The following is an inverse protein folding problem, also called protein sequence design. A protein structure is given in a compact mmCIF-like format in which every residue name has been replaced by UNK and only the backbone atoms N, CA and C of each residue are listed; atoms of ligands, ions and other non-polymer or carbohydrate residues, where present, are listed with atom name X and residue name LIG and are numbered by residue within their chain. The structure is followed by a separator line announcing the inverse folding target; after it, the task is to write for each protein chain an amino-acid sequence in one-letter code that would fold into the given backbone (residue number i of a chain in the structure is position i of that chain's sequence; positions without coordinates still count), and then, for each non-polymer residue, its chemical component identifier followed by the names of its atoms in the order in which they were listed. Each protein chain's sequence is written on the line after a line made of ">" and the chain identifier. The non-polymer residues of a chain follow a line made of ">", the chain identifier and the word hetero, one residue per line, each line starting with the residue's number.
data_IF_091357884506
#
_entry.id   IF_091357884506
#
_cell.length_a   1.000
_cell.length_b   1.000
_cell.length_c   1.000
_cell.angle_alpha   90.00
_cell.angle_beta   90.00
_cell.angle_gamma   90.00
#
_symmetry.space_group_name_H-M   'P 1'
#
loop_
_entity.id
_entity.type
_entity.pdbx_description
1 polymer ?
#
# COMPACT_ATOMS: atom_id res chain seq x y z
N UNK A 1 11.63 -2.68 7.27
CA UNK A 1 11.88 -2.01 5.74
C UNK A 1 11.00 -2.65 4.63
N UNK A 2 10.26 -2.25 4.15
CA UNK A 2 9.58 -2.66 2.68
C UNK A 2 10.14 -3.02 1.44
N UNK A 3 10.76 -4.34 1.81
CA UNK A 3 11.69 -4.44 0.94
C UNK A 3 11.41 -4.45 -0.63
N UNK A 4 9.92 -4.01 -1.10
CA UNK A 4 9.37 -4.07 -2.23
C UNK A 4 9.71 -2.41 -2.85
N UNK A 5 9.60 -1.49 -1.79
CA UNK A 5 9.72 -0.10 -2.07
C UNK A 5 11.23 -0.09 -2.07
N UNK A 6 11.96 -1.05 -1.52
CA UNK A 6 13.37 -0.39 -2.03
C UNK A 6 13.92 -1.06 -3.33
N UNK A 7 13.71 -1.94 -3.80
CA UNK A 7 13.45 -2.66 -5.16
C UNK A 7 12.96 -1.31 -6.25
N UNK A 8 11.18 -0.79 -5.80
CA UNK A 8 11.12 0.47 -7.27
C UNK A 8 11.98 1.08 -7.27
N UNK A 9 12.17 1.63 -5.63
CA UNK A 9 13.10 2.64 -5.73
C UNK A 9 14.72 2.74 -6.61
N UNK A 10 15.14 1.41 -6.18
CA UNK A 10 16.16 0.85 -7.10
C UNK A 10 16.52 1.09 -8.51
N UNK A 11 14.94 0.55 -9.59
CA UNK A 11 14.63 0.74 -10.49
C UNK A 11 14.83 2.01 -10.81
N UNK A 12 14.10 2.66 -10.55
CA UNK A 12 13.83 4.13 -10.67
C UNK A 12 15.04 4.84 -11.17
N UNK A 13 16.21 4.41 -9.63
CA UNK A 13 17.54 4.54 -10.00
C UNK A 13 18.30 4.45 -11.58
N UNK A 14 18.01 2.77 -11.60
CA UNK A 14 18.64 2.34 -12.77
C UNK A 14 18.00 2.63 -14.24
N UNK A 15 17.13 3.10 -13.96
CA UNK A 15 16.24 2.83 -15.64
C UNK A 15 15.76 4.79 -15.94
N UNK A 16 15.51 5.80 -14.84
CA UNK A 16 14.85 6.61 -15.40
C UNK A 16 15.54 7.75 -14.83
N UNK A 17 15.66 7.96 -13.56
CA UNK A 17 16.17 9.45 -12.90
C UNK A 17 17.84 9.21 -12.72
N UNK A 18 18.23 8.15 -12.74
CA UNK A 18 19.42 8.37 -12.01
C UNK A 18 20.78 8.83 -10.49
N UNK A 19 19.12 9.41 -10.30
CA UNK A 19 19.26 9.60 -8.35
C UNK A 19 18.17 9.00 -7.74
N UNK A 20 18.36 8.49 -6.55
CA UNK A 20 18.17 8.06 -5.44
C UNK A 20 17.15 8.60 -4.80
N UNK A 21 15.99 8.87 -5.17
CA UNK A 21 14.39 9.55 -4.73
C UNK A 21 13.79 9.01 -3.40
N UNK A 22 14.75 8.46 -2.53
CA UNK A 22 14.01 7.84 -1.16
C UNK A 22 13.34 8.81 -0.24
N UNK A 23 12.91 9.68 -0.66
CA UNK A 23 12.41 11.10 0.40
C UNK A 23 11.07 10.97 -0.50
N UNK A 24 10.67 10.79 -1.55
CA UNK A 24 9.73 11.19 -2.75
C UNK A 24 8.85 9.84 -2.23
N UNK A 25 9.42 8.86 -2.61
CA UNK A 25 8.93 7.66 -2.59
C UNK A 25 8.21 7.58 -0.58
N UNK A 26 9.24 7.71 0.10
CA UNK A 26 8.99 8.14 1.19
C UNK A 26 7.35 8.77 1.70
N UNK A 27 7.32 9.89 1.01
CA UNK A 27 6.17 11.04 1.28
C UNK A 27 5.20 10.40 0.57
N UNK A 28 4.86 9.65 -0.37
CA UNK A 28 3.90 9.37 -1.53
C UNK A 28 2.93 8.57 -0.67
N UNK A 29 3.83 7.31 0.14
CA UNK A 29 2.62 6.20 0.82
C UNK A 29 2.03 6.98 1.56
N UNK A 30 2.35 7.68 2.44
CA UNK A 30 1.50 7.64 3.89
C UNK A 30 0.30 9.01 3.06
N UNK A 31 0.99 9.72 2.26
CA UNK A 31 -0.56 10.51 1.72
C UNK A 31 -1.67 9.99 0.90
N UNK A 32 -1.40 8.56 0.74
CA UNK A 32 -2.38 7.76 0.34
C UNK A 32 -2.95 6.80 1.19
N UNK A 33 -1.77 6.12 1.97
CA UNK A 33 -2.68 5.34 2.82
C UNK A 33 -3.24 5.62 4.07
N UNK A 34 -3.02 6.99 4.77
CA UNK A 34 -3.88 7.69 5.70
C UNK A 34 -5.51 7.86 4.77
N UNK A 35 -5.57 8.38 4.12
CA UNK A 35 -7.39 8.70 3.08
C UNK A 35 -7.51 7.05 3.27
N UNK A 36 -7.32 6.28 2.89
CA UNK A 36 -7.87 5.04 2.43
C UNK A 36 -7.89 4.20 3.89
N UNK A 37 -7.23 4.31 4.99
CA UNK A 37 -7.22 3.76 6.46
C UNK A 37 -8.85 4.82 7.19
N UNK A 38 -8.85 5.90 6.70
CA UNK A 38 -10.21 6.85 6.79
C UNK A 38 -11.39 5.87 6.55
N UNK A 39 -11.23 5.77 4.81
CA UNK A 39 -12.32 5.03 4.24
C UNK A 39 -12.74 3.75 4.78
N UNK A 40 -11.78 2.85 5.20
CA UNK A 40 -11.70 1.83 5.47
C UNK A 40 -12.23 1.85 6.76
N UNK A 41 -12.29 2.89 8.20
CA UNK A 41 -12.76 2.69 8.82
C UNK A 41 -14.25 2.99 8.99
N UNK A 42 -14.59 4.10 7.97
CA UNK A 42 -15.83 4.64 8.26
C UNK A 42 -16.67 3.83 7.07
N UNK A 43 -16.06 2.77 6.38
CA UNK A 43 -17.16 1.79 5.33
C UNK A 43 -17.84 0.80 6.10
N UNK A 44 -17.16 0.09 7.37
CA UNK A 44 -18.26 -0.79 8.30
C UNK A 44 -19.14 -0.30 9.00
N UNK A 45 -19.64 1.20 9.55
CA UNK A 45 -20.27 1.44 10.23
C UNK A 45 -21.59 1.84 9.17
N UNK A 46 -20.61 2.57 8.28
CA UNK A 46 -22.05 2.93 6.76
C UNK A 46 -22.69 2.10 6.58
N UNK A 47 -22.33 0.69 6.36
CA UNK A 47 -22.67 -1.01 5.85
C UNK A 47 -23.46 -1.26 6.86
N UNK A 48 -23.40 -1.13 8.17
CA UNK A 48 -24.45 -1.71 9.54
C UNK A 48 -25.66 -0.78 9.64
N UNK A 49 -25.36 0.83 9.38
CA UNK A 49 -25.90 1.44 9.17
C UNK A 49 -27.52 1.34 8.29
N UNK A 50 -26.96 0.99 7.07
CA UNK A 50 -27.94 0.10 6.27
C UNK A 50 -28.69 -1.12 6.37
N UNK A 51 -27.81 -2.04 7.14
CA UNK A 51 -28.96 -2.91 7.65
C UNK A 51 -29.27 -3.04 8.11
N UNK A 52 -30.11 -1.62 8.80
CA UNK A 52 -30.35 -1.61 9.94
C UNK A 52 -30.29 -1.27 11.72
N UNK A 53 -28.75 -0.99 11.57
CA UNK A 53 -28.27 -0.74 12.59
C UNK A 53 -28.89 0.56 13.24
N UNK A 54 -29.21 0.73 14.42
CA UNK A 54 -29.50 2.32 14.63
C UNK A 54 -28.53 2.40 15.57
N UNK A 55 -27.98 3.94 15.33
CA UNK A 55 -26.96 4.38 16.71
C UNK A 55 -27.88 5.34 17.73
N UNK A 56 -27.85 4.70 18.49
CA UNK A 56 -28.47 5.40 19.87
C UNK A 56 -27.67 6.65 20.40
N UNK A 57 -27.48 7.88 19.66
CA UNK A 57 -27.61 9.28 19.62
C UNK A 57 -28.48 9.49 19.74
N UNK A 58 -29.72 9.03 19.17
CA UNK A 58 -30.96 9.53 19.57
C UNK A 58 -31.48 8.65 21.07
N UNK A 59 -30.83 7.96 21.98
CA UNK A 59 -31.19 7.70 23.10
C UNK A 59 -30.46 6.94 24.07
N UNK A 60 -29.44 6.99 23.71
CA UNK A 60 -27.84 6.60 24.88
C UNK A 60 -27.40 5.16 24.94
N UNK A 61 -27.04 4.43 23.33
CA UNK A 61 -26.51 2.98 23.26
C UNK A 61 -26.17 2.72 22.09
N UNK A 62 -25.83 1.83 21.67
CA UNK A 62 -25.77 0.70 20.78
C UNK A 62 -27.35 -0.19 20.53
N UNK A 63 -28.26 -0.25 20.01
CA UNK A 63 -29.46 -1.31 20.14
C UNK A 63 -29.85 -1.52 18.57
N UNK A 64 -29.87 -2.60 18.10
CA UNK A 64 -30.40 -3.12 17.07
C UNK A 64 -32.00 -3.07 16.90
N UNK A 65 -32.91 -1.91 16.69
CA UNK A 65 -33.99 -1.78 16.72
C UNK A 65 -34.71 -3.08 15.55
N UNK A 66 -34.06 -3.08 14.76
CA UNK A 66 -35.25 -3.82 13.82
C UNK A 66 -33.75 -4.99 13.28
N UNK A 67 -33.95 -6.17 13.56
CA UNK A 67 -33.44 -7.25 12.87
C UNK A 67 -31.95 -7.40 13.37
N UNK A 68 -31.75 -8.26 14.48
CA UNK A 68 -30.62 -8.55 15.06
C UNK A 68 -29.67 -9.71 14.18
N UNK A 69 -30.58 -10.40 13.05
CA UNK A 69 -30.10 -11.42 11.97
C UNK A 69 -29.65 -10.60 10.47
N UNK A 70 -30.40 -9.47 10.46
CA UNK A 70 -29.91 -8.70 9.45
C UNK A 70 -28.84 -7.76 9.42
N UNK A 71 -28.41 -6.94 10.75
CA UNK A 71 -27.11 -5.98 11.16
C UNK A 71 -25.76 -7.35 11.37
N UNK A 72 -25.92 -8.09 12.21
CA UNK A 72 -24.98 -9.17 12.12
C UNK A 72 -24.37 -9.98 11.11
N UNK A 73 -25.73 -10.15 9.64
CA UNK A 73 -25.38 -10.41 8.55
C UNK A 73 -24.40 -9.56 7.30
N UNK A 74 -24.92 -7.83 8.17
CA UNK A 74 -24.13 -6.61 7.54
C UNK A 74 -22.88 -6.93 8.43
N UNK A 75 -22.79 -7.04 9.41
CA UNK A 75 -21.53 -7.07 9.96
C UNK A 75 -20.18 -8.03 9.47
N UNK A 76 -20.87 -9.14 9.49
CA UNK A 76 -20.08 -10.42 8.71
C UNK A 76 -19.44 -10.18 7.25
N UNK A 77 -20.44 -9.40 6.33
CA UNK A 77 -20.35 -9.07 4.91
C UNK A 77 -19.12 -7.76 4.82
N UNK A 78 -18.75 -7.13 5.91
CA UNK A 78 -18.04 -5.69 6.19
C UNK A 78 -16.53 -6.28 6.37
N UNK A 79 -16.86 -7.22 7.37
CA UNK A 79 -15.62 -7.09 7.80
C UNK A 79 -14.94 -8.74 7.01
N UNK A 80 -15.52 -9.37 6.73
CA UNK A 80 -14.92 -10.42 5.86
C UNK A 80 -14.89 -10.24 4.64
N UNK A 81 -16.04 -10.58 3.95
CA UNK A 81 -16.63 -10.53 2.27
C UNK A 81 -15.96 -9.51 1.71
N UNK A 82 -16.24 -8.14 2.39
CA UNK A 82 -15.74 -6.89 1.20
C UNK A 82 -14.09 -7.03 1.46
N UNK A 83 -13.14 -7.14 2.74
CA UNK A 83 -12.05 -7.36 2.36
C UNK A 83 -10.92 -8.31 1.56
N UNK A 84 -12.06 -9.15 1.49
CA UNK A 84 -11.40 -10.69 0.93
C UNK A 84 -11.83 -10.59 -0.54
N UNK A 85 -13.05 -9.98 -0.77
CA UNK A 85 -12.70 -9.32 -2.74
C UNK A 85 -11.96 -8.59 -2.74
N UNK A 86 -11.69 -7.52 -1.85
CA UNK A 86 -10.64 -6.35 -2.49
C UNK A 86 -9.31 -6.84 -2.42
N UNK A 87 -9.01 -7.87 -1.73
CA UNK A 87 -7.61 -8.64 -1.72
C UNK A 87 -7.49 -9.45 -2.44
N UNK A 88 -8.39 -10.31 -3.57
CA UNK A 88 -7.86 -10.78 -4.26
C UNK A 88 -7.84 -9.85 -5.53
N UNK A 89 -8.78 -8.47 -5.69
CA UNK A 89 -8.63 -7.84 -6.99
C UNK A 89 -6.92 -7.81 -6.49
N UNK A 90 -6.46 -6.97 -5.73
CA UNK A 90 -5.21 -6.42 -4.91
C UNK A 90 -3.94 -7.58 -5.70
N UNK A 91 -4.34 -8.71 -5.42
CA UNK A 91 -3.61 -10.15 -5.81
C UNK A 91 -4.21 -10.45 -7.16
N UNK A 92 -4.75 -10.17 -7.87
CA UNK A 92 -4.82 -10.14 -9.83
C UNK A 92 -4.16 -8.72 -10.35
N UNK A 93 -4.80 -7.66 -9.89
CA UNK A 93 -3.64 -6.29 -10.06
C UNK A 93 -2.32 -6.76 -10.22
N UNK A 94 -1.78 -7.32 -8.53
CA UNK A 94 -0.32 -7.42 -8.30
C UNK A 94 0.30 -7.98 -9.93
N UNK A 95 -0.66 -9.89 -9.61
CA UNK A 95 -0.04 -10.56 -10.59
C UNK A 95 0.49 -10.18 -11.86
N UNK A 96 -0.38 -9.16 -12.62
CA UNK A 96 -0.81 -8.56 -13.95
C UNK A 96 0.07 -7.47 -14.34
N UNK A 97 0.40 -6.36 -13.41
CA UNK A 97 1.12 -5.38 -13.60
C UNK A 97 2.28 -5.06 -12.65
N UNK A 98 2.74 -6.11 -12.05
CA UNK A 98 4.29 -6.15 -11.15
C UNK A 98 4.82 -6.61 -12.09
N UNK A 99 6.35 -5.61 -12.99
CA UNK A 99 7.02 -5.94 -13.59
C UNK A 99 8.15 -6.78 -13.09
N UNK A 100 8.31 -6.81 -11.67
CA UNK A 100 9.59 -6.83 -11.15
C UNK A 100 9.89 -8.17 -11.26
N UNK A 101 10.30 -8.98 -12.19
CA UNK A 101 10.11 -10.91 -12.17
C UNK A 101 11.82 -10.94 -11.57
N UNK A 102 12.13 -11.95 -10.68
CA UNK A 102 13.36 -12.00 -10.80
C UNK A 102 14.50 -11.80 -11.42
N UNK A 103 14.51 -11.78 -12.42
CA UNK A 103 16.03 -11.98 -13.43
C UNK A 103 15.84 -10.24 -13.39
N UNK A 104 14.59 -9.43 -13.99
CA UNK A 104 15.07 -8.13 -13.67
C UNK A 104 15.62 -7.46 -12.49
N UNK A 105 15.18 -8.38 -11.65
CA UNK A 105 16.00 -7.83 -9.95
C UNK A 105 16.93 -8.26 -9.81
N UNK A 106 17.66 -8.89 -10.48
CA UNK A 106 18.84 -9.82 -10.53
C UNK A 106 20.23 -8.59 -11.19
N UNK A 107 19.65 -8.45 -12.25
CA UNK A 107 20.16 -7.41 -13.49
C UNK A 107 20.32 -6.46 -12.82
N UNK A 108 19.03 -5.70 -12.61
CA UNK A 108 19.08 -4.23 -12.03
C UNK A 108 20.21 -4.38 -10.46
N UNK A 109 20.65 -5.26 -9.49
CA UNK A 109 21.27 -5.29 -8.61
C UNK A 109 22.96 -5.00 -9.06
N UNK A 110 23.23 -5.97 -10.43
CA UNK A 110 24.13 -6.11 -10.88
C UNK A 110 24.89 -4.77 -11.68
N UNK A 111 23.54 -3.99 -12.08
CA UNK A 111 24.22 -2.42 -12.82
C UNK A 111 24.12 -1.65 -12.12
N UNK A 112 23.23 -1.72 -10.79
CA UNK A 112 23.37 -0.62 -9.53
C UNK A 112 24.59 -1.15 -8.94
N UNK A 113 25.48 -1.80 -8.51
CA UNK A 113 26.83 -2.09 -8.19
C UNK A 113 27.75 -1.20 -8.82
N UNK A 114 27.71 -1.73 -10.22
CA UNK A 114 28.58 -0.85 -11.18
C UNK A 114 28.33 0.27 -11.19
N UNK A 115 27.58 0.99 -11.14
CA UNK A 115 26.88 2.19 -10.74
C UNK A 115 27.99 2.82 -9.44
N UNK A 116 27.41 2.41 -8.70
CA UNK A 116 28.00 2.84 -7.04
C UNK A 116 29.68 1.97 -7.31
N UNK A 117 30.43 1.68 -7.85
CA UNK A 117 31.60 1.23 -8.15
C UNK A 117 32.42 2.75 -8.64
N UNK A 118 31.99 2.84 -10.18
CA UNK A 118 32.32 4.22 -10.68
C UNK A 118 32.41 5.24 -10.00
N UNK A 119 30.47 5.63 -8.94
CA UNK A 119 30.52 6.81 -8.31
C UNK A 119 32.02 7.54 -7.32
N UNK A 120 31.88 6.23 -6.57
CA UNK A 120 33.37 5.62 -5.51
C UNK A 120 34.65 6.08 -6.19
N UNK A 121 35.00 5.80 -7.73
CA UNK A 121 36.19 6.20 -8.25
C UNK A 121 36.36 7.77 -7.93
N UNK A 122 34.99 8.28 -9.08
CA UNK A 122 35.02 9.33 -9.64
C UNK A 122 35.52 10.28 -8.20
N UNK A 123 34.67 9.97 -7.25
CA UNK A 123 34.77 10.80 -5.90
C UNK A 123 36.28 10.88 -4.95
N UNK A 124 37.09 9.26 -5.65
CA UNK A 124 38.33 9.41 -5.11
C UNK A 124 39.23 10.20 -5.57
N UNK A 125 39.08 10.25 -7.00
CA UNK A 125 39.86 11.01 -8.03
C UNK A 125 39.57 12.63 -7.61
N UNK A 126 38.46 12.79 -7.27
CA UNK A 126 37.91 14.49 -7.25
C UNK A 126 38.54 14.54 -5.74
N UNK A 127 38.82 14.01 -4.68
CA UNK A 127 39.92 14.66 -3.51
C UNK A 127 40.94 14.34 -3.84
N UNK A 128 41.58 13.53 -5.08
CA UNK A 128 43.54 12.92 -5.03
C UNK A 128 44.02 14.21 -5.59
N UNK A 129 43.12 15.06 -5.79
CA UNK A 129 43.81 16.46 -6.40
C UNK A 129 44.18 17.88 -5.60
#
# INVERSE_FOLDING_TARGET
>A
HNPMRADTIDYDYWKISGERRESLYAGIGPLLSKPMISVALALPPAIMTAFGLIYVDALGGLSATNGLVAASLGVNISMNLIPGIVSLIGLLVWIKFYPLTGEVVKEMKREVKILHEQKRKDYQESRGS
#
